data_IF_351928306513
#
_entry.id   IF_351928306513
#
_cell.length_a   1.000
_cell.length_b   1.000
_cell.length_c   1.000
_cell.angle_alpha   90.00
_cell.angle_beta   90.00
_cell.angle_gamma   90.00
#
_symmetry.space_group_name_H-M   'P 1'
#
loop_
_entity.id
_entity.type
_entity.pdbx_description
1 polymer ?
#
# COMPACT_ATOMS: atom_id res chain seq x y z
N UNK A 1 -2.64 -30.85 4.49
CA UNK A 1 -2.82 -30.01 3.58
C UNK A 1 -2.11 -28.79 3.45
N UNK A 2 -1.11 -28.51 2.20
CA UNK A 2 -0.60 -27.66 2.11
C UNK A 2 -0.82 -26.26 2.23
N UNK A 3 -0.04 -25.37 3.34
CA UNK A 3 0.04 -24.12 3.26
C UNK A 3 -0.24 -23.42 2.02
N UNK A 4 -0.46 -22.12 1.97
CA UNK A 4 -1.26 -21.08 0.85
C UNK A 4 -1.54 -20.17 1.57
N UNK A 5 -0.93 -18.66 0.85
CA UNK A 5 -1.63 -17.29 1.05
C UNK A 5 -2.70 -16.97 2.03
N UNK A 6 -3.47 -17.97 1.46
CA UNK A 6 -5.07 -17.82 2.53
C UNK A 6 -5.10 -19.05 3.61
N UNK A 7 -4.42 -19.63 4.19
CA UNK A 7 -3.93 -20.51 4.82
C UNK A 7 -4.43 -19.38 6.37
N UNK A 8 -5.26 -19.83 7.50
CA UNK A 8 -5.44 -19.58 8.31
C UNK A 8 -4.43 -19.87 9.67
N UNK A 9 -3.10 -20.25 9.60
CA UNK A 9 -2.32 -20.89 10.12
C UNK A 9 -1.47 -19.89 11.30
N UNK A 10 -2.00 -19.08 11.92
CA UNK A 10 -1.00 -18.11 12.74
C UNK A 10 0.25 -19.03 13.03
N UNK A 11 1.66 -18.22 13.06
CA UNK A 11 2.81 -18.79 13.62
C UNK A 11 3.76 -19.72 12.32
N UNK A 12 2.87 -20.51 11.57
CA UNK A 12 3.31 -21.09 10.72
C UNK A 12 3.85 -20.87 9.92
N UNK A 13 5.20 -21.49 9.21
CA UNK A 13 6.21 -20.86 8.38
C UNK A 13 6.29 -21.39 7.14
N UNK A 14 5.84 -20.43 5.77
CA UNK A 14 5.71 -20.77 4.26
C UNK A 14 6.57 -20.05 3.87
N UNK A 15 7.56 -20.69 2.66
CA UNK A 15 8.18 -19.94 1.62
C UNK A 15 7.45 -19.74 0.55
N UNK A 16 7.75 -17.86 0.44
CA UNK A 16 6.78 -17.49 -0.69
C UNK A 16 7.32 -16.21 -1.85
N UNK A 17 7.15 -15.99 -2.83
CA UNK A 17 7.31 -15.12 -3.51
C UNK A 17 7.12 -13.72 -2.61
N UNK A 18 8.50 -12.62 -3.32
CA UNK A 18 7.97 -11.24 -2.37
C UNK A 18 6.27 -10.99 -2.96
N UNK A 19 5.86 -10.95 -3.95
CA UNK A 19 4.51 -10.43 -4.12
C UNK A 19 3.30 -11.50 -3.89
N UNK A 20 3.72 -13.11 -3.80
CA UNK A 20 2.80 -13.40 -2.11
C UNK A 20 2.38 -13.04 -0.70
N UNK A 21 3.90 -12.69 -0.45
CA UNK A 21 4.19 -12.44 1.51
C UNK A 21 3.42 -10.78 1.17
N UNK A 22 3.47 -10.22 0.29
CA UNK A 22 2.98 -8.24 0.09
C UNK A 22 1.14 -8.74 0.04
N UNK A 23 1.03 -10.08 -0.55
CA UNK A 23 -0.47 -10.18 -0.66
C UNK A 23 -1.26 -10.51 0.31
N UNK A 24 -0.19 -11.17 1.33
CA UNK A 24 -0.51 -11.80 2.30
C UNK A 24 -0.16 -10.86 3.49
N UNK A 25 0.19 -9.72 3.54
CA UNK A 25 0.40 -9.02 4.29
C UNK A 25 -1.06 -8.02 4.19
N UNK A 26 -1.65 -7.92 2.93
CA UNK A 26 -2.91 -7.44 2.68
C UNK A 26 -3.90 -8.13 3.49
N UNK A 27 -3.91 -9.72 3.19
CA UNK A 27 -4.88 -10.60 3.62
C UNK A 27 -5.13 -10.15 5.03
N UNK A 28 -3.83 -10.13 5.82
CA UNK A 28 -4.08 -10.29 7.48
C UNK A 28 -4.30 -8.60 8.01
N UNK A 29 -3.86 -7.40 7.41
CA UNK A 29 -4.77 -6.48 7.34
C UNK A 29 -6.14 -6.42 7.50
N UNK A 30 -6.79 -7.54 6.57
CA UNK A 30 -8.33 -7.71 6.59
C UNK A 30 -8.27 -6.34 5.38
N UNK A 31 -7.77 -6.21 3.95
CA UNK A 31 -8.34 -5.59 3.12
C UNK A 31 -9.24 -6.04 2.47
N UNK A 32 -10.43 -5.20 2.16
CA UNK A 32 -11.47 -5.77 1.35
C UNK A 32 -11.27 -5.03 0.30
N UNK A 33 -11.32 -3.94 -0.54
CA UNK A 33 -10.86 -3.93 -1.77
C UNK A 33 -9.31 -4.19 -2.13
N UNK A 34 -9.37 -4.67 -3.66
CA UNK A 34 -7.84 -4.74 -4.20
C UNK A 34 -7.92 -4.34 -5.99
N UNK A 35 -7.40 -3.01 -5.52
CA UNK A 35 -7.17 -3.19 -7.39
C UNK A 35 -5.87 -2.59 -8.10
N UNK A 36 -5.60 -2.89 -9.51
CA UNK A 36 -4.28 -2.56 -10.10
C UNK A 36 -4.81 -2.96 -11.73
N UNK A 37 -3.78 -2.34 -12.01
CA UNK A 37 -3.55 -2.63 -13.48
C UNK A 37 -2.23 -3.72 -13.78
N UNK A 38 -2.21 -4.11 -14.99
CA UNK A 38 -1.40 -5.32 -15.26
C UNK A 38 0.42 -4.98 -15.32
N UNK A 39 1.58 -4.95 -14.67
CA UNK A 39 2.75 -4.61 -14.94
C UNK A 39 3.79 -5.42 -13.84
N UNK A 40 4.78 -5.49 -14.34
CA UNK A 40 5.85 -5.93 -13.78
C UNK A 40 6.63 -5.34 -13.10
N UNK A 41 7.22 -5.25 -11.95
CA UNK A 41 7.26 -6.46 -11.00
C UNK A 41 6.41 -6.62 -9.96
N UNK A 42 4.77 -6.02 -10.09
CA UNK A 42 3.45 -6.21 -9.49
C UNK A 42 2.59 -6.98 -9.53
N UNK A 43 2.64 -7.62 -11.10
CA UNK A 43 1.08 -8.11 -11.38
C UNK A 43 0.92 -9.16 -10.41
N UNK A 44 2.09 -10.30 -10.00
CA UNK A 44 1.72 -11.15 -9.25
C UNK A 44 0.78 -11.01 -7.81
N UNK A 45 0.85 -9.99 -7.59
CA UNK A 45 0.11 -9.30 -6.28
C UNK A 45 -1.52 -9.74 -6.38
N UNK A 46 -1.82 -9.76 -7.41
CA UNK A 46 -3.54 -9.62 -7.66
C UNK A 46 -3.98 -10.65 -8.22
N UNK A 47 -3.10 -11.45 -9.06
CA UNK A 47 -3.22 -13.17 -9.06
C UNK A 47 -3.39 -13.69 -7.67
N UNK A 48 -2.35 -13.37 -6.69
CA UNK A 48 -2.42 -14.25 -5.61
C UNK A 48 -3.84 -14.06 -4.48
N UNK A 49 -4.43 -12.60 -5.18
CA UNK A 49 -5.47 -12.23 -4.39
C UNK A 49 -6.00 -12.66 -4.78
N UNK A 50 -6.69 -12.77 -5.97
CA UNK A 50 -8.23 -13.23 -7.15
C UNK A 50 -8.52 -14.71 -7.06
N UNK A 51 -7.83 -15.30 -6.56
CA UNK A 51 -8.21 -17.14 -5.97
C UNK A 51 -8.66 -17.14 -4.57
N UNK A 52 -8.50 -16.09 -3.51
CA UNK A 52 -9.07 -16.42 -2.14
C UNK A 52 -9.59 -15.12 -1.46
N UNK A 53 -10.20 -14.02 -2.63
CA UNK A 53 -10.60 -13.19 -2.55
C UNK A 53 -12.24 -13.66 -2.23
N UNK A 54 -12.97 -14.33 -3.04
CA UNK A 54 -14.17 -14.72 -2.62
C UNK A 54 -14.64 -15.57 -1.30
N UNK A 55 -13.21 -16.19 -1.00
CA UNK A 55 -13.49 -17.13 0.64
C UNK A 55 -13.20 -16.03 2.08
N UNK A 56 -12.23 -14.83 1.21
CA UNK A 56 -12.13 -13.84 2.53
C UNK A 56 -13.30 -12.66 2.55
N UNK A 57 -13.97 -12.37 1.30
CA UNK A 57 -15.15 -11.70 1.09
C UNK A 57 -14.41 -10.30 0.77
N UNK A 58 -12.93 -10.62 0.12
CA UNK A 58 -12.45 -9.27 -0.73
C UNK A 58 -13.37 -9.14 -2.17
N UNK A 59 -12.97 -8.07 -2.41
CA UNK A 59 -13.01 -7.35 -3.79
C UNK A 59 -12.20 -7.37 -4.47
N UNK A 60 -11.32 -7.98 -5.68
CA UNK A 60 -10.07 -8.10 -6.30
C UNK A 60 -10.83 -7.35 -7.62
N UNK A 61 -9.87 -6.68 -8.31
CA UNK A 61 -9.83 -6.15 -9.75
C UNK A 61 -8.90 -6.14 -10.49
N UNK A 62 -8.72 -6.28 -11.98
CA UNK A 62 -7.68 -5.80 -12.60
C UNK A 62 -8.82 -4.36 -13.31
N UNK A 63 -8.37 -3.35 -13.16
CA UNK A 63 -8.83 -2.27 -13.65
C UNK A 63 -8.50 -1.88 -15.09
N UNK A 64 -8.81 -0.94 -15.84
CA UNK A 64 -8.70 -0.25 -17.17
C UNK A 64 -7.53 0.57 -17.44
N UNK A 65 -6.85 1.09 -16.34
CA UNK A 65 -5.56 1.64 -16.18
C UNK A 65 -5.11 2.05 -14.76
N UNK A 66 -4.27 1.98 -14.27
CA UNK A 66 -3.76 2.50 -13.17
C UNK A 66 -4.88 3.71 -12.24
N UNK A 67 -5.07 5.08 -12.90
CA UNK A 67 -5.89 6.00 -12.08
C UNK A 67 -6.99 5.36 -11.88
N UNK A 68 -7.48 4.34 -12.72
CA UNK A 68 -8.94 3.65 -12.09
C UNK A 68 -8.55 2.69 -11.28
N UNK A 69 -7.51 2.23 -11.07
CA UNK A 69 -6.89 1.11 -10.00
C UNK A 69 -7.01 2.08 -8.89
N UNK A 70 -6.12 3.20 -8.56
CA UNK A 70 -6.50 4.17 -7.89
C UNK A 70 -7.11 4.90 -7.25
N UNK A 71 -8.11 5.17 -7.51
CA UNK A 71 -9.86 5.79 -7.82
C UNK A 71 -10.80 4.93 -7.11
N UNK A 72 -10.80 3.53 -7.71
CA UNK A 72 -11.38 2.56 -6.93
C UNK A 72 -11.35 2.06 -5.55
N UNK A 73 -9.61 1.87 -5.53
CA UNK A 73 -9.38 1.53 -3.84
C UNK A 73 -9.27 2.80 -3.28
N UNK A 74 -9.24 3.71 -3.59
CA UNK A 74 -9.46 5.16 -3.24
C UNK A 74 -10.48 5.72 -2.40
N UNK A 75 -11.43 5.34 -3.36
CA UNK A 75 -13.01 5.69 -3.18
C UNK A 75 -13.77 4.66 -2.31
N UNK A 76 -13.25 3.70 -2.02
CA UNK A 76 -13.15 2.08 -0.95
C UNK A 76 -13.02 2.69 0.32
N UNK A 77 -11.52 3.17 0.47
CA UNK A 77 -11.02 4.48 1.24
C UNK A 77 -12.07 5.25 2.56
N UNK A 78 -12.37 5.74 1.12
CA UNK A 78 -13.36 7.16 1.68
C UNK A 78 -14.71 6.66 2.24
N UNK A 79 -14.95 5.26 1.82
CA UNK A 79 -15.91 5.03 2.51
C UNK A 79 -15.57 4.04 3.82
N UNK A 80 -14.63 4.18 4.14
CA UNK A 80 -14.46 3.89 5.40
C UNK A 80 -13.52 2.29 5.54
N UNK A 81 -13.46 1.90 4.16
CA UNK A 81 -13.06 0.41 4.36
C UNK A 81 -11.37 0.05 3.90
N UNK A 82 -10.67 -0.74 4.69
CA UNK A 82 -9.49 -1.05 4.03
C UNK A 82 -9.20 -1.83 2.48
N UNK A 83 -8.30 -0.36 1.60
CA UNK A 83 -8.36 -0.74 0.34
C UNK A 83 -6.75 -0.56 0.18
N UNK A 84 -6.64 -1.29 -1.26
CA UNK A 84 -5.34 -1.33 -1.98
C UNK A 84 -5.28 -0.70 -3.55
N UNK A 85 -4.35 -0.12 -3.70
CA UNK A 85 -3.53 -0.25 -5.35
C UNK A 85 -2.32 -0.82 -5.39
N UNK A 86 -2.66 -1.77 -6.76
CA UNK A 86 -0.89 -2.19 -6.75
C UNK A 86 -0.94 -1.38 -8.62
N UNK A 87 0.56 -1.22 -8.67
CA UNK A 87 1.10 -0.68 -9.91
C UNK A 87 2.52 -0.54 -10.07
N UNK A 88 2.92 -1.24 -10.89
CA UNK A 88 4.39 -0.71 -11.23
C UNK A 88 4.97 1.12 -11.31
N UNK A 89 6.56 1.30 -11.65
CA UNK A 89 6.51 2.41 -11.41
C UNK A 89 6.38 3.17 -12.52
N UNK A 90 5.76 3.10 -13.95
CA UNK A 90 5.84 3.98 -14.41
C UNK A 90 3.91 4.07 -14.55
N UNK A 91 3.35 3.28 -14.21
CA UNK A 91 2.08 3.05 -13.42
C UNK A 91 1.79 3.91 -12.67
N UNK A 92 2.36 4.23 -11.24
CA UNK A 92 2.28 5.48 -10.57
C UNK A 92 1.90 6.81 -11.90
N UNK A 93 2.55 7.35 -12.57
CA UNK A 93 3.03 8.03 -13.56
C UNK A 93 1.32 8.63 -14.07
N UNK A 94 0.62 7.39 -14.84
CA UNK A 94 -0.87 7.46 -15.35
C UNK A 94 -1.49 7.78 -13.66
N UNK A 95 -1.24 7.45 -12.51
CA UNK A 95 -2.21 7.36 -11.37
C UNK A 95 -1.47 8.67 -10.64
N UNK A 96 -0.84 9.98 -11.03
CA UNK A 96 0.00 10.70 -10.51
C UNK A 96 -0.70 11.78 -10.39
N UNK A 97 -2.06 11.62 -10.68
CA UNK A 97 -2.95 13.52 -10.65
C UNK A 97 -4.27 13.26 -9.04
N UNK A 98 -4.83 11.60 -9.32
CA UNK A 98 -5.05 11.47 -8.08
C UNK A 98 -4.16 11.13 -6.75
N UNK A 99 -3.07 10.70 -6.91
CA UNK A 99 -2.32 10.71 -5.82
C UNK A 99 -1.96 11.74 -5.19
N UNK A 100 -1.28 13.02 -6.23
CA UNK A 100 -1.33 13.96 -5.58
C UNK A 100 -2.15 15.01 -4.61
N UNK A 101 -3.74 14.98 -5.17
CA UNK A 101 -4.39 14.95 -4.64
C UNK A 101 -4.75 14.13 -3.04
N UNK A 102 -4.62 13.30 -3.29
CA UNK A 102 -4.90 11.69 -1.84
C UNK A 102 -4.44 12.54 -1.04
N UNK A 103 -2.96 12.77 -0.66
CA UNK A 103 -2.52 13.46 0.53
C UNK A 103 -3.48 14.45 1.34
N UNK A 104 -4.34 15.51 0.07
CA UNK A 104 -5.03 16.79 0.94
C UNK A 104 -6.24 16.37 1.65
N UNK A 105 -6.72 15.57 0.73
CA UNK A 105 -7.83 14.48 1.43
C UNK A 105 -7.66 13.41 2.32
N UNK A 106 -6.80 12.99 2.62
CA UNK A 106 -6.07 12.20 3.77
C UNK A 106 -7.04 10.30 3.36
N UNK A 107 -7.31 9.67 4.18
CA UNK A 107 -8.10 8.27 4.29
C UNK A 107 -9.06 8.20 5.48
N UNK A 108 -10.25 7.36 5.27
CA UNK A 108 -11.17 7.21 6.59
C UNK A 108 -11.08 5.87 6.90
N UNK A 109 -11.03 4.77 5.92
CA UNK A 109 -10.23 3.45 5.68
C UNK A 109 -8.93 2.95 5.52
N UNK A 110 -8.30 2.60 6.14
CA UNK A 110 -6.65 2.53 5.51
C UNK A 110 -6.75 2.05 3.96
N UNK A 111 -5.84 2.86 3.44
CA UNK A 111 -5.12 2.93 2.45
C UNK A 111 -3.46 2.48 2.00
N UNK A 112 -3.63 1.42 1.11
CA UNK A 112 -1.77 1.62 0.56
C UNK A 112 -1.97 1.75 -0.86
N UNK A 113 -1.08 2.46 -0.90
CA UNK A 113 -0.52 2.49 -2.47
C UNK A 113 0.65 1.68 -2.65
N UNK A 114 0.38 0.34 -3.05
CA UNK A 114 1.81 -0.11 -3.58
C UNK A 114 2.12 -0.01 -4.38
N UNK A 115 3.75 0.40 -5.01
CA UNK A 115 4.56 0.44 -5.93
C UNK A 115 5.50 -0.25 -6.43
N UNK A 116 5.63 -0.86 -6.69
CA UNK A 116 6.69 -2.01 -7.81
C UNK A 116 7.62 -1.43 -8.15
N UNK A 117 8.92 -1.12 -8.03
CA UNK A 117 9.51 -0.03 -9.17
C UNK A 117 10.85 -1.42 -9.70
N UNK A 118 11.23 -0.78 -10.78
CA UNK A 118 12.58 -1.79 -11.54
C UNK A 118 13.70 -1.05 -11.73
N UNK A 119 14.53 -1.20 -10.65
CA UNK A 119 15.65 -0.60 -10.61
C UNK A 119 16.76 -1.11 -11.84
N UNK A 120 17.04 -0.55 -12.89
CA UNK A 120 18.09 -1.07 -14.17
C UNK A 120 16.94 -1.78 -14.56
N UNK A 121 15.47 -1.14 -15.18
CA UNK A 121 14.82 -1.75 -16.01
C UNK A 121 14.83 -3.51 -16.43
N UNK A 122 14.50 -3.89 -15.94
CA UNK A 122 14.70 -5.30 -16.24
C UNK A 122 13.34 -5.83 -16.84
N UNK A 123 12.12 -5.14 -16.98
CA UNK A 123 11.08 -5.12 -17.85
C UNK A 123 10.40 -3.83 -17.47
N UNK A 124 10.69 -3.13 -18.06
CA UNK A 124 10.35 -1.80 -17.79
C UNK A 124 10.76 -1.26 -19.30
N UNK A 125 10.80 -0.02 -19.87
CA UNK A 125 10.70 0.96 -20.67
C UNK A 125 12.14 1.97 -20.60
N UNK A 126 11.70 2.16 -19.19
CA UNK A 126 12.70 3.30 -18.06
C UNK A 126 12.69 2.79 -16.57
N UNK A 127 13.80 3.77 -16.47
CA UNK A 127 14.04 3.37 -14.25
C UNK A 127 13.02 4.64 -13.87
N UNK A 128 13.16 4.50 -12.85
CA UNK A 128 12.22 5.34 -12.09
C UNK A 128 12.33 5.03 -10.77
N UNK A 129 12.43 5.93 -9.69
CA UNK A 129 12.80 6.00 -8.39
C UNK A 129 11.51 7.10 -7.87
N UNK A 130 10.34 6.04 -7.41
CA UNK A 130 8.81 6.72 -6.87
C UNK A 130 9.08 7.48 -5.62
N UNK A 131 10.29 6.84 -4.85
CA UNK A 131 10.48 7.73 -3.53
C UNK A 131 10.22 9.81 -3.87
N UNK A 132 11.21 9.85 -4.71
CA UNK A 132 10.49 11.81 -5.19
C UNK A 132 9.53 11.86 -5.39
N UNK A 133 8.70 11.30 -6.58
CA UNK A 133 6.99 11.35 -6.44
C UNK A 133 6.15 10.98 -5.17
N UNK A 134 6.69 10.20 -3.96
CA UNK A 134 6.06 10.08 -2.62
C UNK A 134 6.62 11.60 -1.83
N UNK A 135 7.46 11.68 -2.34
CA UNK A 135 8.80 13.08 -1.53
C UNK A 135 7.08 14.43 -1.90
N UNK A 136 7.43 14.34 -3.19
CA UNK A 136 6.10 15.60 -4.02
C UNK A 136 5.04 15.38 -3.42
N UNK A 137 4.36 14.04 -3.53
CA UNK A 137 2.95 14.04 -2.82
C UNK A 137 2.39 13.91 -1.31
N UNK A 138 4.00 14.11 -0.44
CA UNK A 138 3.96 14.35 0.74
C UNK A 138 3.40 12.74 1.37
N UNK A 139 3.40 11.73 0.74
CA UNK A 139 2.99 10.42 1.17
C UNK A 139 4.61 9.87 1.50
N UNK A 140 4.00 8.89 2.84
CA UNK A 140 5.11 8.70 4.06
C UNK A 140 5.20 7.31 2.67
N UNK A 141 6.35 6.51 2.87
CA UNK A 141 6.97 5.09 2.25
C UNK A 141 7.39 4.10 3.80
N UNK A 142 7.15 3.08 3.00
CA UNK A 142 7.66 1.70 3.78
C UNK A 142 8.79 1.49 2.86
N UNK A 143 9.36 0.60 2.94
CA UNK A 143 10.56 0.26 1.92
C UNK A 143 10.93 -1.19 2.95
N UNK A 144 10.58 -2.48 2.20
CA UNK A 144 10.71 -3.53 2.75
C UNK A 144 12.10 -3.85 2.27
N UNK A 145 13.27 -4.42 3.33
CA UNK A 145 14.78 -5.34 2.44
C UNK A 145 14.12 -6.54 2.47
N UNK A 146 13.38 -7.42 2.81
CA UNK A 146 13.13 -8.75 2.79
C UNK A 146 11.90 -9.18 2.38
N UNK A 147 11.58 -10.44 1.76
CA UNK A 147 10.34 -10.96 1.46
C UNK A 147 9.29 -10.54 2.86
N UNK A 148 10.12 -11.35 4.28
CA UNK A 148 9.48 -11.49 5.51
C UNK A 148 9.08 -9.78 5.87
N UNK A 149 9.51 -8.87 5.80
CA UNK A 149 9.07 -7.63 5.69
C UNK A 149 8.33 -6.95 5.10
N UNK A 150 8.55 -7.72 3.60
CA UNK A 150 7.43 -6.99 2.85
C UNK A 150 6.00 -7.43 3.11
N UNK A 151 5.94 -8.41 3.45
CA UNK A 151 4.31 -9.17 4.52
C UNK A 151 3.91 -8.31 5.99
N UNK A 152 4.86 -7.73 6.55
CA UNK A 152 4.72 -6.91 8.24
C UNK A 152 4.78 -5.38 7.96
N UNK A 153 5.49 -5.06 6.29
CA UNK A 153 5.35 -3.83 6.13
C UNK A 153 3.88 -3.25 5.84
N UNK A 154 3.23 -4.37 5.13
CA UNK A 154 2.06 -4.36 4.46
C UNK A 154 0.69 -3.68 5.16
N UNK A 155 1.33 -4.78 6.88
CA UNK A 155 0.35 -4.75 7.73
C UNK A 155 0.51 -3.54 8.50
N UNK A 156 1.37 -2.84 8.82
CA UNK A 156 1.73 -2.07 9.52
C UNK A 156 1.87 -0.37 8.60
N UNK A 157 1.44 -0.55 7.45
CA UNK A 157 1.24 0.11 6.55
C UNK A 157 -0.95 0.69 6.79
N UNK A 158 -1.27 -0.15 6.60
CA UNK A 158 -2.50 0.10 6.77
C UNK A 158 -2.84 0.38 8.51
N UNK A 159 -2.09 -0.13 9.61
CA UNK A 159 -2.41 0.45 10.47
C UNK A 159 -2.38 1.75 10.93
N UNK A 160 -0.87 2.08 10.01
CA UNK A 160 -0.73 3.79 10.01
C UNK A 160 -1.30 4.43 9.30
N UNK A 161 -1.99 4.72 8.08
CA UNK A 161 -3.07 4.91 7.37
C UNK A 161 -3.84 5.12 7.96
N UNK A 162 -4.84 4.07 8.83
CA UNK A 162 -5.72 4.19 9.75
C UNK A 162 -5.60 5.55 11.27
N UNK A 163 -4.43 4.92 11.80
CA UNK A 163 -4.15 5.68 12.60
C UNK A 163 -4.16 7.42 12.27
N UNK A 164 -3.29 7.38 11.33
CA UNK A 164 -2.87 8.85 10.36
C UNK A 164 -4.16 10.14 9.94
N UNK A 165 -4.96 9.09 9.56
CA UNK A 165 -6.25 9.01 8.52
C UNK A 165 -5.14 9.61 6.76
N UNK A 166 -4.28 9.06 6.54
CA UNK A 166 -3.44 9.47 5.43
C UNK A 166 -3.21 8.41 4.17
N UNK A 167 -2.93 8.32 3.04
CA UNK A 167 -2.54 7.54 2.83
C UNK A 167 -0.94 6.69 2.46
N UNK A 168 -0.72 5.68 2.30
CA UNK A 168 0.71 5.17 2.60
C UNK A 168 1.28 5.08 1.62
N UNK A 169 2.84 4.97 1.03
CA UNK A 169 2.97 4.17 0.11
C UNK A 169 4.04 2.36 0.50
N UNK A 170 3.92 1.65 0.04
CA UNK A 170 4.93 0.80 0.32
C UNK A 170 5.18 0.49 -0.90
N UNK A 171 6.64 0.48 -0.93
CA UNK A 171 7.59 0.70 -2.19
C UNK A 171 8.09 -0.53 -1.89
N UNK A 172 8.28 -1.32 -3.29
CA UNK A 172 9.33 -2.68 -3.40
C UNK A 172 9.42 -2.48 -4.50
N UNK A 173 11.05 -3.53 -4.97
CA UNK A 173 11.39 -2.98 -5.67
C UNK A 173 11.76 -4.84 -6.26
N UNK A 174 12.43 -5.20 -7.76
CA UNK A 174 11.89 -6.06 -8.43
C UNK A 174 12.96 -7.17 -7.84
N UNK A 175 13.57 -6.82 -7.28
CA UNK A 175 14.66 -8.11 -5.99
C UNK A 175 14.09 -8.59 -4.62
N UNK A 176 12.87 -7.54 -4.10
CA UNK A 176 11.98 -8.54 -3.33
C UNK A 176 10.81 -8.71 -4.04
N UNK A 177 10.13 -8.23 -5.12
CA UNK A 177 9.40 -8.85 -5.49
C UNK A 177 9.16 -10.14 -6.32
N UNK A 178 9.99 -10.64 -6.73
CA UNK A 178 10.63 -11.76 -7.48
C UNK A 178 11.41 -12.69 -6.94
N UNK A 179 11.81 -11.90 -5.42
CA UNK A 179 12.93 -12.95 -4.73
C UNK A 179 11.63 -13.76 -3.67
N UNK A 180 12.53 -14.74 -3.09
CA UNK A 180 11.49 -15.84 -2.17
C UNK A 180 12.60 -16.14 -0.67
N UNK A 181 11.21 -16.10 0.28
CA UNK A 181 12.04 -15.85 1.50
C UNK A 181 10.71 -16.68 2.48
N UNK A 182 11.22 -16.99 3.72
CA UNK A 182 10.47 -18.14 5.00
C UNK A 182 9.84 -16.53 5.07
N UNK A 183 8.63 -16.76 5.26
CA UNK A 183 7.18 -15.85 6.15
C UNK A 183 6.56 -16.55 7.09
N UNK A 184 6.73 -16.02 8.04
CA UNK A 184 5.53 -16.40 9.35
C UNK A 184 4.33 -15.72 9.17
N UNK A 185 3.66 -16.69 9.29
CA UNK A 185 1.96 -16.25 9.28
C UNK A 185 1.56 -15.56 10.16
N UNK A 186 0.75 -14.14 9.55
CA UNK A 186 -0.28 -14.08 11.06
C UNK A 186 -1.46 -14.01 11.06
N UNK A 187 -1.99 -13.58 12.22
CA UNK A 187 -3.37 -13.77 11.68
C UNK A 187 -4.03 -13.00 11.20
N UNK A 188 -5.43 -13.98 10.58
CA UNK A 188 -5.83 -12.98 9.15
C UNK A 188 -7.04 -11.93 10.41
N UNK A 189 -7.01 -10.84 9.22
CA UNK A 189 -8.23 -10.06 10.55
C UNK A 189 -9.40 -10.77 9.65
N UNK A 190 -10.30 -11.14 10.59
CA UNK A 190 -11.77 -10.92 10.31
C UNK A 190 -13.06 -9.57 10.16
N UNK A 191 -12.10 -8.75 10.67
CA UNK A 191 -12.82 -7.38 10.78
C UNK A 191 -13.75 -7.24 9.53
N UNK A 192 -14.98 -7.04 9.03
CA UNK A 192 -16.01 -6.69 7.97
C UNK A 192 -16.78 -5.22 8.25
N UNK A 193 -15.86 -4.17 7.47
CA UNK A 193 -16.28 -3.38 7.75
C UNK A 193 -17.56 -3.04 6.71
N UNK A 194 -18.70 -2.08 6.81
CA UNK A 194 -19.59 -1.95 5.94
C UNK A 194 -18.98 -0.50 5.81
N UNK A 195 -19.10 -0.64 4.21
CA UNK A 195 -18.98 0.61 3.46
C UNK A 195 -20.11 1.74 3.51
N UNK A 196 -19.39 2.80 4.12
CA UNK A 196 -20.01 4.33 4.18
C UNK A 196 -20.06 5.83 4.25
N UNK A 197 -20.31 6.21 3.19
CA UNK A 197 -19.86 7.47 2.21
C UNK A 197 -20.20 8.69 3.48
N UNK A 198 -19.68 9.44 4.02
CA UNK A 198 -20.30 10.88 4.29
C UNK A 198 -20.04 12.32 3.73
N UNK A 199 -21.40 12.46 3.41
CA UNK A 199 -21.20 13.56 2.24
C UNK A 199 -20.32 14.92 3.02
N UNK A 200 -18.81 14.92 2.78
CA UNK A 200 -18.48 16.99 3.57
C UNK A 200 -17.79 17.22 2.21
N UNK A 201 -18.88 17.99 1.46
CA UNK A 201 -18.18 18.69 0.31
C UNK A 201 -16.86 19.58 0.78
N UNK A 202 -16.69 19.94 2.12
CA UNK A 202 -15.07 21.09 2.11
C UNK A 202 -14.00 20.21 2.44
N UNK A 203 -14.30 18.79 2.26
CA UNK A 203 -13.29 17.96 2.24
C UNK A 203 -13.25 17.45 1.19
N UNK A 204 -13.86 16.49 0.41
CA UNK A 204 -13.67 15.91 -0.94
C UNK A 204 -14.19 16.53 -2.25
N UNK A 205 -14.58 18.05 -2.29
CA UNK A 205 -14.39 18.79 -3.56
C UNK A 205 -13.21 19.49 -3.27
N UNK A 206 -12.76 19.33 -4.38
CA UNK A 206 -11.08 19.78 -4.59
C UNK A 206 -10.92 20.97 -5.24
N UNK A 207 -11.75 22.43 -4.59
CA UNK A 207 -11.07 23.51 -5.50
C UNK A 207 -9.96 24.41 -4.83
N UNK A 208 -9.71 25.29 -5.97
CA UNK A 208 -8.59 26.31 -4.90
C UNK A 208 -8.77 26.79 -3.77
N UNK A 209 -9.61 26.76 -3.13
CA UNK A 209 -9.75 27.86 -2.03
C UNK A 209 -9.59 26.33 -0.73
N UNK A 210 -10.21 25.24 -0.86
CA UNK A 210 -10.39 24.42 -0.25
C UNK A 210 -8.84 23.79 -0.26
N UNK A 211 -7.95 23.32 -1.42
CA UNK A 211 -6.88 23.34 -1.42
C UNK A 211 -5.52 24.10 -0.70
N UNK A 212 -6.26 25.50 -0.78
CA UNK A 212 -5.77 26.26 0.47
C UNK A 212 -5.74 26.60 1.93
N UNK A 213 -6.91 25.51 2.29
CA UNK A 213 -7.13 25.28 3.53
C UNK A 213 -6.80 24.27 3.84
N UNK A 214 -6.74 23.25 3.49
CA UNK A 214 -6.04 21.88 3.61
C UNK A 214 -4.46 21.88 3.64
N UNK A 215 -3.97 22.41 2.84
CA UNK A 215 -2.50 22.00 3.10
C UNK A 215 -1.70 22.44 4.39
N UNK A 216 -2.16 23.32 5.39
CA UNK A 216 -1.33 23.39 6.65
C UNK A 216 -1.78 22.10 7.19
N UNK A 217 -3.53 21.76 7.18
CA UNK A 217 -3.81 20.52 7.85
C UNK A 217 -3.18 19.31 7.50
N UNK A 218 -2.83 19.29 6.08
CA UNK A 218 -1.94 17.87 5.56
C UNK A 218 -0.23 18.22 6.00
N UNK A 219 0.46 19.26 6.16
CA UNK A 219 2.18 19.29 6.30
C UNK A 219 1.76 19.18 7.89
N UNK A 220 1.02 19.41 8.97
CA UNK A 220 0.71 19.36 10.02
C UNK A 220 0.80 17.37 10.17
N UNK A 221 -0.46 17.14 9.45
CA UNK A 221 -0.25 15.42 9.78
C UNK A 221 1.17 14.70 9.18
N UNK A 222 1.29 15.36 8.08
CA UNK A 222 2.81 15.28 7.84
C UNK A 222 4.07 14.75 8.67
N UNK A 223 4.03 15.93 9.30
CA UNK A 223 4.98 16.29 10.38
C UNK A 223 4.99 15.22 11.58
N UNK A 224 3.55 15.02 11.68
CA UNK A 224 3.27 13.83 12.78
C UNK A 224 3.83 12.42 12.60
N UNK A 225 3.58 12.02 11.04
CA UNK A 225 3.60 10.86 10.42
C UNK A 225 5.09 10.96 10.56
N UNK A 226 6.41 11.41 10.20
CA UNK A 226 7.18 11.89 10.07
C UNK A 226 7.98 11.39 11.66
N UNK A 227 7.94 11.69 12.58
CA UNK A 227 7.53 11.68 14.06
C UNK A 227 7.72 10.26 14.05
N UNK A 228 6.60 9.80 14.12
CA UNK A 228 6.11 8.77 14.38
C UNK A 228 6.76 7.61 13.07
N UNK A 229 7.16 7.36 12.17
CA UNK A 229 8.12 6.51 11.09
C UNK A 229 9.37 6.36 11.93
N UNK A 230 9.91 7.50 12.41
CA UNK A 230 11.48 7.51 13.30
C UNK A 230 11.28 6.35 13.90
N UNK A 231 10.12 5.81 14.82
CA UNK A 231 10.31 5.51 15.81
C UNK A 231 10.02 3.75 14.83
N UNK A 232 9.79 3.33 14.17
CA UNK A 232 9.38 1.99 13.52
C UNK A 232 10.75 1.01 14.07
N UNK A 233 10.49 -0.22 13.96
CA UNK A 233 11.37 -1.45 14.42
C UNK A 233 12.44 -1.55 13.10
N UNK A 234 11.98 -1.14 12.18
CA UNK A 234 12.35 -1.53 10.61
C UNK A 234 13.26 -0.60 10.50
N UNK A 235 13.40 0.72 11.44
CA UNK A 235 14.61 1.51 11.33
C UNK A 235 15.46 1.54 11.84
N UNK A 236 16.96 0.74 11.55
CA UNK A 236 18.10 0.54 12.66
C UNK A 236 19.45 1.18 12.19
N UNK A 237 19.72 1.97 12.66
CA UNK A 237 21.20 2.81 12.81
C UNK A 237 21.99 1.79 13.69
N UNK A 238 23.20 1.57 12.66
CA UNK A 238 24.34 1.05 13.08
C UNK A 238 25.55 1.81 13.03
N UNK A 239 25.96 2.72 13.93
CA UNK A 239 27.28 3.90 13.72
C UNK A 239 28.53 2.75 14.04
N UNK A 240 29.47 2.63 12.99
CA UNK A 240 31.30 2.21 13.56
C UNK A 240 31.54 3.31 14.40
N UNK A 241 32.46 2.21 14.73
CA UNK A 241 33.25 3.37 16.36
C UNK A 241 34.43 4.04 15.48
N UNK A 242 33.61 5.44 15.81
CA UNK A 242 34.73 6.64 15.84
C UNK A 242 34.29 7.16 14.61
N UNK A 243 32.74 7.07 13.97
CA UNK A 243 32.13 7.52 13.15
C UNK A 243 31.54 8.89 13.69
#
# INVERSE_FOLDING_TARGET
>A
NKLTVGSDAPGAKIFLLGNEAIARGAIEAGVQVAAAYPGTPSSEIVDTLAPVAKGLGMYVEWSANEKVAFEVAYAASLCGLRAMAAMKQVGLNVAHDPVMTSSYIGAKGGFVLLVADDPWAWSSQNEQDNRYIAEQAYLPVLEPSSVAEAKEMMVSAFQLSEEFKHPFIVRSVTRISHGRGDVTLGEISREKRKASFTKEPTRYIYVPTQARRNRPLMLERFRRIKEAVNTLPYNQLKLAPGA
#
